data_IF_197583249503
#
_entry.id   IF_197583249503
#
_cell.length_a   1.000
_cell.length_b   1.000
_cell.length_c   1.000
_cell.angle_alpha   90.00
_cell.angle_beta   90.00
_cell.angle_gamma   90.00
#
_symmetry.space_group_name_H-M   'P 1'
#
loop_
_entity.id
_entity.type
_entity.pdbx_description
1 polymer ?
#
# COMPACT_ATOMS: atom_id res chain seq x y z
N UNK A 1 0.07 -28.61 -5.33
CA UNK A 1 1.06 -29.29 -3.94
C UNK A 1 -0.07 -28.18 -2.91
N UNK A 2 -0.80 -29.05 -2.36
CA UNK A 2 -1.79 -28.45 -1.34
C UNK A 2 -1.10 -28.88 0.37
N UNK A 3 -1.14 -27.44 1.13
CA UNK A 3 -0.76 -27.47 2.30
C UNK A 3 -2.02 -27.35 3.14
N UNK A 4 -2.38 -27.91 3.73
CA UNK A 4 -2.92 -27.70 5.08
C UNK A 4 -2.74 -27.76 6.51
N UNK A 5 -2.43 -26.73 7.50
CA UNK A 5 -0.82 -26.84 8.07
C UNK A 5 -1.54 -25.81 9.77
N UNK A 6 -2.06 -26.47 10.89
CA UNK A 6 -2.30 -26.00 11.99
C UNK A 6 -0.62 -25.99 12.94
N UNK A 7 -0.28 -25.37 12.88
CA UNK A 7 1.27 -25.32 13.74
C UNK A 7 1.45 -23.64 14.80
N UNK A 8 2.56 -24.13 15.60
CA UNK A 8 3.14 -22.64 16.20
C UNK A 8 3.77 -22.26 15.39
N UNK A 9 4.77 -22.93 14.41
CA UNK A 9 6.05 -21.91 13.36
C UNK A 9 5.68 -23.04 12.06
N UNK A 10 5.47 -22.05 10.91
CA UNK A 10 5.46 -22.63 9.68
C UNK A 10 6.44 -22.10 8.84
N UNK A 11 7.20 -22.65 8.27
CA UNK A 11 8.26 -22.13 7.11
C UNK A 11 8.53 -23.41 5.68
N UNK A 12 7.48 -22.46 4.68
CA UNK A 12 7.09 -22.72 3.02
C UNK A 12 8.00 -22.83 2.34
N UNK A 13 9.26 -22.78 1.66
CA UNK A 13 9.75 -23.12 0.24
C UNK A 13 9.44 -23.31 -1.10
N UNK A 14 8.35 -23.56 -1.52
CA UNK A 14 8.26 -23.53 -2.70
C UNK A 14 8.87 -23.81 -3.98
N UNK A 15 9.57 -24.23 -4.97
CA UNK A 15 10.01 -24.45 -5.88
C UNK A 15 8.93 -23.98 -7.46
N UNK A 16 7.79 -25.17 -7.54
CA UNK A 16 7.10 -24.15 -8.35
C UNK A 16 5.66 -23.87 -8.15
N UNK A 17 4.29 -24.09 -8.87
CA UNK A 17 3.01 -23.52 -8.02
C UNK A 17 2.57 -24.17 -6.34
N UNK A 18 2.09 -23.44 -5.95
CA UNK A 18 1.76 -23.76 -4.72
C UNK A 18 0.61 -23.41 -3.87
N UNK A 19 -0.35 -24.10 -3.50
CA UNK A 19 -1.99 -23.38 -2.69
C UNK A 19 -1.82 -23.66 -1.55
N UNK A 20 -1.87 -22.92 -0.32
CA UNK A 20 -1.51 -23.28 0.97
C UNK A 20 -2.75 -22.41 1.76
N UNK A 21 -3.28 -23.58 2.97
CA UNK A 21 -4.03 -22.86 4.10
C UNK A 21 -3.24 -23.05 5.21
N UNK A 22 -3.09 -21.60 5.96
CA UNK A 22 -2.46 -22.19 7.23
C UNK A 22 -2.93 -21.58 8.38
N UNK A 23 -2.99 -22.22 9.22
CA UNK A 23 -3.11 -21.61 11.06
C UNK A 23 -1.89 -21.58 11.77
N UNK A 24 -0.84 -20.53 12.05
CA UNK A 24 -0.09 -20.39 12.61
C UNK A 24 0.34 -18.88 13.58
N UNK A 25 1.05 -19.22 14.94
CA UNK A 25 1.39 -18.18 15.44
C UNK A 25 2.50 -17.10 14.42
N UNK A 26 3.21 -17.77 13.59
CA UNK A 26 4.70 -17.29 12.92
C UNK A 26 4.87 -18.54 11.50
N UNK A 27 4.33 -17.09 10.22
CA UNK A 27 4.49 -18.09 9.08
C UNK A 27 5.92 -17.39 8.59
N UNK A 28 6.63 -17.76 7.90
CA UNK A 28 7.28 -17.73 6.96
C UNK A 28 7.48 -17.98 5.38
N UNK A 29 7.37 -17.50 4.64
CA UNK A 29 7.66 -18.10 2.77
C UNK A 29 8.07 -17.68 1.94
N UNK A 30 8.90 -18.05 0.69
CA UNK A 30 9.86 -17.72 0.15
C UNK A 30 9.52 -18.61 -1.57
N UNK A 31 8.34 -18.74 -2.31
CA UNK A 31 7.94 -19.17 -3.31
C UNK A 31 9.04 -18.44 -4.34
N UNK A 32 9.65 -19.47 -5.29
CA UNK A 32 10.20 -18.84 -6.52
C UNK A 32 9.62 -18.62 -7.38
N UNK A 33 8.57 -19.09 -7.94
CA UNK A 33 7.60 -19.18 -9.07
C UNK A 33 5.70 -18.52 -8.95
N UNK A 34 4.83 -19.23 -8.65
CA UNK A 34 3.30 -18.98 -8.31
C UNK A 34 2.93 -19.70 -6.65
N UNK A 35 1.91 -18.87 -6.26
CA UNK A 35 1.95 -19.15 -4.67
C UNK A 35 0.25 -18.36 -4.65
N UNK A 36 -0.58 -19.25 -4.50
CA UNK A 36 -2.36 -18.79 -4.00
C UNK A 36 -1.95 -19.22 -2.66
N UNK A 37 -2.25 -17.85 -1.93
CA UNK A 37 -2.53 -18.41 -0.37
C UNK A 37 -4.04 -17.87 1.12
N UNK A 38 -4.24 -18.75 1.74
CA UNK A 38 -4.88 -18.31 2.66
C UNK A 38 -4.31 -18.43 3.87
N UNK A 39 -4.23 -17.26 4.81
CA UNK A 39 -3.35 -17.57 6.20
C UNK A 39 -3.95 -16.32 7.07
N UNK A 40 -4.14 -17.33 8.55
CA UNK A 40 -4.29 -16.74 9.67
C UNK A 40 -3.54 -16.52 10.40
N UNK A 41 -2.87 -15.22 10.90
CA UNK A 41 -1.18 -15.73 11.91
C UNK A 41 -0.52 -14.18 13.12
N UNK A 42 -0.06 -14.65 13.62
CA UNK A 42 -0.16 -13.30 14.40
C UNK A 42 1.31 -12.87 13.70
N UNK A 43 1.97 -13.13 12.80
CA UNK A 43 3.27 -12.73 12.11
C UNK A 43 3.40 -13.82 11.18
N UNK A 44 3.43 -12.85 9.91
CA UNK A 44 3.73 -13.51 8.94
C UNK A 44 4.85 -12.79 7.86
N UNK A 45 5.79 -13.16 7.45
CA UNK A 45 6.57 -12.63 6.50
C UNK A 45 7.02 -13.71 5.27
N UNK A 46 6.62 -12.59 4.09
CA UNK A 46 6.05 -13.15 2.86
C UNK A 46 7.53 -12.69 1.73
N UNK A 47 8.14 -13.67 0.97
CA UNK A 47 9.38 -12.76 0.17
C UNK A 47 9.08 -13.94 -1.75
N UNK A 48 8.22 -13.64 -2.40
CA UNK A 48 8.00 -14.17 -3.26
C UNK A 48 8.50 -13.77 -4.27
N UNK A 49 9.44 -14.55 -5.51
CA UNK A 49 10.32 -14.06 -6.56
C UNK A 49 9.27 -14.07 -7.91
N UNK A 50 8.18 -14.60 -8.05
CA UNK A 50 7.76 -13.87 -9.45
C UNK A 50 6.38 -13.81 -9.23
N UNK A 51 5.39 -14.46 -8.79
CA UNK A 51 3.62 -13.93 -8.59
C UNK A 51 3.12 -14.55 -7.43
N UNK A 52 2.58 -13.83 -6.85
CA UNK A 52 2.04 -14.04 -5.54
C UNK A 52 0.32 -13.76 -5.26
N UNK A 53 -0.53 -14.15 -5.31
CA UNK A 53 -1.95 -13.75 -5.04
C UNK A 53 -1.75 -14.42 -3.38
N UNK A 54 -2.64 -13.46 -2.57
CA UNK A 54 -2.85 -13.68 -0.74
C UNK A 54 -3.92 -12.87 -0.38
N UNK A 55 -4.21 -13.75 0.69
CA UNK A 55 -5.72 -13.21 0.98
C UNK A 55 -4.91 -13.66 2.74
N UNK A 56 -4.77 -12.43 3.45
CA UNK A 56 -4.05 -12.76 4.75
C UNK A 56 -4.80 -12.01 5.76
N UNK A 57 -5.24 -12.78 7.51
CA UNK A 57 -5.56 -12.52 8.42
C UNK A 57 -4.15 -12.03 9.47
N UNK A 58 -3.21 -11.08 10.17
CA UNK A 58 -2.77 -11.04 10.80
C UNK A 58 -2.33 -9.98 11.72
N UNK A 59 -1.61 -9.84 13.00
CA UNK A 59 -1.46 -8.92 13.76
C UNK A 59 -0.57 -8.02 12.94
N UNK A 60 1.04 -8.45 12.42
CA UNK A 60 1.94 -7.90 12.18
C UNK A 60 2.17 -8.68 10.73
N UNK A 61 2.34 -8.06 9.36
CA UNK A 61 2.77 -8.26 8.01
C UNK A 61 3.93 -7.98 7.36
N UNK A 62 4.83 -8.42 7.08
CA UNK A 62 6.07 -7.79 6.34
C UNK A 62 5.84 -9.03 5.03
N UNK A 63 6.53 -7.98 3.53
CA UNK A 63 5.96 -8.53 3.03
C UNK A 63 6.82 -7.75 1.30
N UNK A 64 7.89 -8.34 0.86
CA UNK A 64 8.81 -7.86 -0.19
C UNK A 64 9.17 -8.88 -1.13
N UNK A 65 8.06 -8.27 -2.34
CA UNK A 65 8.24 -9.32 -3.69
C UNK A 65 8.87 -8.83 -4.72
N UNK A 66 9.61 -9.13 -5.48
CA UNK A 66 10.19 -8.81 -6.67
C UNK A 66 9.41 -8.66 -8.17
N UNK A 67 8.77 -9.47 -8.02
CA UNK A 67 8.48 -9.25 -9.49
C UNK A 67 6.19 -8.92 -9.22
N UNK A 68 5.39 -9.84 -9.59
CA UNK A 68 4.31 -8.74 -9.48
C UNK A 68 3.19 -10.14 -7.99
N UNK A 69 2.33 -9.26 -7.31
CA UNK A 69 1.19 -9.82 -6.19
C UNK A 69 0.31 -8.47 -6.52
N UNK A 70 -0.96 -9.65 -6.44
CA UNK A 70 -1.71 -9.37 -5.95
C UNK A 70 -2.65 -9.55 -4.40
N UNK A 71 -2.96 -8.58 -3.81
CA UNK A 71 -2.86 -8.84 -2.24
C UNK A 71 -4.14 -8.33 -1.83
N UNK A 72 -4.86 -9.17 -0.61
CA UNK A 72 -6.19 -9.09 -0.06
C UNK A 72 -5.23 -9.12 1.32
N UNK A 73 -5.48 -8.06 2.79
CA UNK A 73 -5.17 -8.34 3.53
C UNK A 73 -5.75 -7.45 5.16
N UNK A 74 -5.65 -8.08 5.89
CA UNK A 74 -6.44 -7.51 7.27
C UNK A 74 -5.29 -7.33 8.19
N UNK A 75 -4.80 -6.15 8.80
CA UNK A 75 -3.77 -6.73 9.77
C UNK A 75 -4.01 -5.27 10.79
N UNK A 76 -3.37 -5.02 12.27
CA UNK A 76 -2.67 -4.33 12.80
C UNK A 76 -2.02 -3.10 11.75
N UNK A 77 -0.89 -3.91 11.93
CA UNK A 77 0.56 -3.37 11.30
C UNK A 77 0.86 -4.26 9.78
N UNK A 78 0.97 -3.61 8.84
CA UNK A 78 1.56 -3.90 7.41
C UNK A 78 2.48 -2.86 7.01
N UNK A 79 3.73 -3.76 6.43
CA UNK A 79 4.92 -3.04 5.83
C UNK A 79 5.29 -4.18 4.48
N UNK A 80 4.95 -3.02 3.29
CA UNK A 80 5.33 -3.80 1.74
C UNK A 80 6.28 -2.92 1.49
N UNK A 81 7.28 -3.60 0.98
CA UNK A 81 8.30 -3.07 -0.02
C UNK A 81 8.95 -4.13 -1.00
N UNK A 82 7.98 -3.72 -2.19
CA UNK A 82 7.96 -4.01 -3.89
C UNK A 82 8.98 -3.81 -4.46
N UNK A 83 9.55 -4.23 -5.73
CA UNK A 83 10.22 -3.73 -6.24
C UNK A 83 9.77 -3.25 -7.69
N UNK A 84 8.54 -4.11 -8.07
CA UNK A 84 7.40 -3.79 -9.50
C UNK A 84 6.49 -3.73 -9.81
N UNK A 85 5.14 -4.61 -9.13
CA UNK A 85 4.20 -4.56 -9.79
C UNK A 85 3.19 -5.08 -8.41
N UNK A 86 2.16 -4.17 -7.97
CA UNK A 86 1.33 -4.77 -6.96
C UNK A 86 -0.01 -4.19 -7.15
N UNK A 87 -0.78 -4.80 -7.02
CA UNK A 87 -2.44 -4.71 -6.55
C UNK A 87 -3.07 -4.94 -5.22
N UNK A 88 -3.11 -3.79 -4.62
CA UNK A 88 -3.26 -4.07 -3.09
C UNK A 88 -4.61 -3.33 -2.65
N UNK A 89 -5.33 -4.49 -1.81
CA UNK A 89 -6.53 -3.78 -1.15
C UNK A 89 -6.13 -4.41 0.31
N UNK A 90 -6.00 -3.09 1.48
CA UNK A 90 -5.70 -3.48 3.08
C UNK A 90 -6.53 -2.67 3.43
N UNK A 91 -6.77 -3.44 4.87
CA UNK A 91 -7.36 -2.96 6.47
C UNK A 91 -6.13 -3.18 6.87
N UNK A 92 -5.62 -1.87 7.38
CA UNK A 92 -4.81 -1.88 9.07
C UNK A 92 -4.87 -0.84 9.69
N UNK A 93 -4.10 -0.87 11.25
CA UNK A 93 -4.12 0.47 11.97
C UNK A 93 -2.90 0.90 11.12
N UNK A 94 -1.91 0.46 11.35
CA UNK A 94 -0.67 1.19 10.36
C UNK A 94 -0.38 0.63 9.56
N UNK A 95 0.48 1.28 8.03
CA UNK A 95 0.10 0.62 6.89
C UNK A 95 1.58 1.74 6.66
N UNK A 96 2.71 0.99 6.02
CA UNK A 96 3.74 1.26 5.29
C UNK A 96 4.45 0.87 4.07
N UNK A 97 4.27 1.88 3.45
CA UNK A 97 4.49 1.10 1.48
C UNK A 97 5.84 1.82 0.84
N UNK A 98 6.71 1.22 0.89
CA UNK A 98 8.03 1.73 -0.12
C UNK A 98 8.38 1.17 -1.12
N UNK A 99 7.32 1.74 -2.24
CA UNK A 99 7.92 0.32 -3.70
C UNK A 99 8.54 1.10 -4.70
N UNK A 100 9.20 0.18 -5.30
CA UNK A 100 10.09 0.95 -6.40
C UNK A 100 9.04 1.37 -7.66
N UNK A 101 8.30 0.47 -7.81
CA UNK A 101 7.25 0.86 -9.20
C UNK A 101 6.05 0.76 -8.12
N UNK A 102 4.69 1.37 -8.59
CA UNK A 102 3.45 0.24 -8.32
C UNK A 102 2.28 0.94 -9.06
N UNK A 103 1.26 0.30 -9.33
CA UNK A 103 -0.29 0.31 -10.37
C UNK A 103 -1.28 0.45 -9.91
N UNK A 104 -1.71 -0.32 -8.62
CA UNK A 104 -3.20 0.16 -8.09
C UNK A 104 -3.16 0.17 -6.84
N UNK A 105 -3.96 0.61 -5.78
CA UNK A 105 -3.68 0.77 -4.37
C UNK A 105 -4.92 0.93 -3.93
N UNK A 106 -5.50 -0.05 -2.94
CA UNK A 106 -6.34 1.30 -2.04
C UNK A 106 -6.30 0.17 -1.09
N UNK A 107 -6.91 1.27 0.24
CA UNK A 107 -6.09 1.07 1.50
C UNK A 107 -7.10 1.91 2.73
N UNK A 108 -7.44 1.25 3.64
CA UNK A 108 -8.09 1.93 5.04
C UNK A 108 -7.22 1.86 6.21
N UNK A 109 -6.66 3.07 6.94
CA UNK A 109 -5.91 3.16 7.97
C UNK A 109 -5.87 3.79 8.73
N UNK A 110 -5.84 3.47 10.22
CA UNK A 110 -5.41 5.14 11.25
C UNK A 110 -4.17 5.84 11.10
N UNK A 111 -3.18 4.86 10.35
CA UNK A 111 -2.09 6.03 9.81
C UNK A 111 -1.43 5.20 8.95
N UNK A 112 -1.29 6.19 7.72
CA UNK A 112 -0.17 5.59 6.48
C UNK A 112 0.94 6.30 6.46
N UNK A 113 1.89 5.67 5.91
CA UNK A 113 2.73 6.26 5.41
C UNK A 113 3.13 5.48 3.95
N UNK A 114 3.56 6.23 2.51
CA UNK A 114 3.62 5.83 1.98
C UNK A 114 5.12 6.66 1.13
N UNK A 115 5.60 6.29 0.29
CA UNK A 115 6.98 6.53 -0.36
C UNK A 115 7.46 5.54 -1.35
N UNK A 116 6.56 6.11 -2.60
CA UNK A 116 6.78 5.31 -3.76
C UNK A 116 8.30 5.85 -4.38
N UNK A 117 8.77 5.61 -5.69
CA UNK A 117 9.17 6.54 -6.75
C UNK A 117 8.03 6.66 -7.53
N UNK A 118 7.38 5.43 -7.92
CA UNK A 118 6.22 5.86 -9.20
C UNK A 118 4.55 5.35 -8.80
N UNK A 119 3.11 5.67 -8.81
CA UNK A 119 2.47 5.27 -8.72
C UNK A 119 1.54 5.68 -9.85
N UNK A 120 0.47 4.74 -10.61
CA UNK A 120 -0.62 5.35 -11.68
C UNK A 120 -1.66 5.29 -11.03
N UNK A 121 -2.61 4.47 -10.04
CA UNK A 121 -3.58 4.87 -8.80
C UNK A 121 -3.73 4.58 -7.93
N UNK A 122 -4.39 5.42 -6.97
CA UNK A 122 -4.25 5.11 -5.95
C UNK A 122 -5.35 5.64 -5.08
N UNK A 123 -6.32 4.86 -4.21
CA UNK A 123 -7.33 5.47 -3.36
C UNK A 123 -6.50 5.20 -1.28
N UNK A 124 -6.90 5.93 -1.14
CA UNK A 124 -6.32 5.76 0.39
C UNK A 124 -7.54 6.84 1.26
N UNK A 125 -7.90 5.97 3.08
CA UNK A 125 -8.85 6.91 3.56
C UNK A 125 -8.03 6.03 4.46
N UNK A 126 -7.62 7.74 5.49
CA UNK A 126 -6.82 7.35 6.44
C UNK A 126 -7.19 8.46 8.32
N UNK A 127 -6.75 8.24 9.21
CA UNK A 127 -6.81 9.45 10.33
C UNK A 127 -5.76 10.40 9.62
N UNK A 128 -4.27 9.82 9.79
CA UNK A 128 -2.99 10.77 9.24
C UNK A 128 -2.70 9.81 8.00
N UNK A 129 -2.78 10.84 7.14
CA UNK A 129 -1.87 10.18 5.86
C UNK A 129 -0.42 11.24 5.46
N UNK A 130 0.74 10.51 5.29
CA UNK A 130 2.21 11.53 4.75
C UNK A 130 2.22 10.62 3.49
N UNK A 131 2.59 11.16 2.65
CA UNK A 131 3.24 10.79 1.04
C UNK A 131 4.47 12.22 0.60
N UNK A 132 5.04 10.90 0.15
CA UNK A 132 6.24 11.59 -0.43
C UNK A 132 6.44 10.75 -1.30
N UNK A 133 5.99 11.26 -2.54
CA UNK A 133 5.95 10.52 -4.01
C UNK A 133 7.19 11.73 -5.16
N UNK A 134 7.76 10.41 -5.69
CA UNK A 134 8.16 11.25 -7.18
C UNK A 134 6.77 11.52 -8.33
N UNK A 135 6.17 10.66 -8.76
CA UNK A 135 5.64 10.74 -9.76
C UNK A 135 4.21 9.51 -9.32
N UNK A 136 2.93 10.42 -9.38
CA UNK A 136 2.05 9.83 -9.67
C UNK A 136 0.73 10.38 -10.96
N UNK A 137 -0.10 9.46 -10.95
CA UNK A 137 -1.22 9.64 -12.28
C UNK A 137 -2.62 9.92 -11.97
N UNK A 138 -3.16 9.26 -10.73
CA UNK A 138 -4.17 9.74 -10.55
C UNK A 138 -3.91 9.21 -8.77
N UNK A 139 -4.73 10.22 -8.28
CA UNK A 139 -4.57 9.92 -5.97
C UNK A 139 -6.01 10.58 -5.31
N UNK A 140 -6.43 9.91 -4.92
CA UNK A 140 -7.52 10.24 -4.21
C UNK A 140 -7.16 10.15 -3.17
N UNK A 141 -7.52 10.80 -1.85
CA UNK A 141 -7.32 10.86 -0.45
C UNK A 141 -8.28 11.52 0.08
N UNK A 142 -8.75 10.75 1.43
CA UNK A 142 -9.23 10.99 2.34
C UNK A 142 -8.68 10.46 3.54
N UNK A 143 -8.47 11.80 4.39
CA UNK A 143 -7.98 11.96 5.46
C UNK A 143 -8.02 13.17 6.77
N UNK A 144 -7.57 12.72 8.00
CA UNK A 144 -8.03 13.91 8.66
C UNK A 144 -7.09 14.94 9.23
N UNK A 145 -5.71 14.07 8.73
CA UNK A 145 -4.71 14.82 8.69
C UNK A 145 -3.69 14.48 7.35
N UNK A 146 -3.62 15.38 6.60
CA UNK A 146 -2.95 14.94 4.93
C UNK A 146 -1.61 15.67 4.99
N UNK A 147 -0.73 15.42 4.84
CA UNK A 147 1.18 15.80 4.62
C UNK A 147 1.49 15.07 3.15
N UNK A 148 1.17 16.21 2.08
CA UNK A 148 1.57 15.70 0.67
C UNK A 148 2.84 16.64 0.10
N UNK A 149 4.03 15.71 -0.37
CA UNK A 149 5.20 16.07 -1.05
C UNK A 149 5.66 15.56 -2.19
N UNK A 150 4.46 15.58 -3.26
CA UNK A 150 4.84 14.65 -4.73
C UNK A 150 5.65 15.59 -5.40
N UNK A 151 6.67 14.94 -6.14
CA UNK A 151 7.11 15.63 -7.29
C UNK A 151 6.57 15.82 -8.59
N UNK A 152 5.70 15.25 -9.10
CA UNK A 152 4.71 15.28 -10.20
C UNK A 152 3.43 14.44 -9.59
N UNK A 153 2.47 15.26 -9.80
CA UNK A 153 1.08 14.39 -9.75
C UNK A 153 -0.01 15.14 -11.12
N UNK A 154 -0.43 14.08 -11.70
CA UNK A 154 -1.14 14.45 -12.91
C UNK A 154 -3.09 14.96 -12.23
N UNK A 155 -3.17 14.08 -11.89
CA UNK A 155 -5.02 13.97 -11.01
C UNK A 155 -4.49 13.76 -9.69
N UNK A 156 -5.19 15.00 -8.89
CA UNK A 156 -5.12 14.91 -7.04
C UNK A 156 -6.31 15.43 -6.92
N UNK A 157 -6.96 14.55 -6.10
CA UNK A 157 -8.34 15.22 -5.52
C UNK A 157 -7.85 14.64 -3.56
N UNK A 158 -8.37 15.43 -3.02
CA UNK A 158 -8.11 15.96 -1.51
C UNK A 158 -9.02 16.17 -0.62
N UNK A 159 -9.60 15.05 0.10
CA UNK A 159 -10.50 15.57 1.14
C UNK A 159 -9.65 15.50 2.98
N UNK A 160 -9.35 16.29 3.29
CA UNK A 160 -8.79 16.43 4.87
C UNK A 160 -9.51 17.48 5.08
N UNK A 161 -9.06 17.31 6.78
CA UNK A 161 -9.54 18.40 7.74
C UNK A 161 -8.31 19.81 7.64
N UNK A 162 -7.48 19.09 7.65
CA UNK A 162 -5.53 19.58 7.92
C UNK A 162 -4.79 19.14 6.45
N UNK A 163 -4.96 19.93 5.48
CA UNK A 163 -4.23 19.35 4.30
C UNK A 163 -3.06 20.80 4.12
N UNK A 164 -1.67 19.84 4.17
CA UNK A 164 -0.18 20.48 4.14
C UNK A 164 0.45 19.79 2.89
N UNK A 165 0.45 20.27 1.62
CA UNK A 165 0.99 19.80 0.12
C UNK A 165 2.00 21.08 -0.74
N UNK A 166 2.79 20.34 -0.79
CA UNK A 166 3.88 20.96 -1.13
C UNK A 166 4.34 20.17 -2.68
N UNK A 167 3.45 20.10 -3.62
CA UNK A 167 4.00 19.61 -5.24
C UNK A 167 4.73 20.48 -5.42
N UNK A 168 5.60 20.19 -6.45
CA UNK A 168 7.03 20.60 -7.37
C UNK A 168 5.79 21.02 -8.76
N UNK A 169 4.78 20.18 -9.51
CA UNK A 169 4.38 20.33 -10.62
C UNK A 169 2.90 19.29 -9.75
N UNK A 170 1.94 19.82 -10.45
CA UNK A 170 0.57 19.43 -10.77
C UNK A 170 -0.55 20.01 -11.44
N UNK A 171 -1.00 19.20 -12.71
CA UNK A 171 -1.56 19.21 -13.68
C UNK A 171 -3.35 19.76 -12.88
N UNK A 172 -3.52 19.34 -12.14
CA UNK A 172 -5.18 18.80 -11.78
C UNK A 172 -5.17 18.82 -10.10
N UNK A 173 -5.75 19.77 -9.94
CA UNK A 173 -5.70 19.47 -8.40
C UNK A 173 -6.80 20.38 -7.70
N UNK A 174 -7.67 19.42 -7.26
CA UNK A 174 -9.59 19.53 -6.32
C UNK A 174 -8.97 19.07 -4.26
N UNK A 175 -8.81 19.88 -3.88
CA UNK A 175 -8.37 20.21 -2.61
C UNK A 175 -9.76 20.31 -1.89
N UNK A 176 -10.13 19.92 -1.14
CA UNK A 176 -11.71 20.36 -0.39
C UNK A 176 -10.59 20.24 1.71
N UNK A 177 -10.18 21.22 1.81
CA UNK A 177 -9.92 21.41 3.40
C UNK A 177 -10.37 22.34 4.57
N UNK A 178 -10.24 21.99 5.99
CA UNK A 178 -10.89 23.08 6.40
C UNK A 178 -10.10 24.17 7.02
N UNK A 179 -8.53 23.54 6.94
CA UNK A 179 -7.49 24.22 7.04
C UNK A 179 -6.29 23.63 6.16
N UNK A 180 -6.09 24.42 5.24
CA UNK A 180 -5.03 24.78 3.84
C UNK A 180 -3.63 25.29 4.22
N UNK A 181 -3.05 24.67 4.00
CA UNK A 181 -1.62 24.89 3.76
C UNK A 181 -0.62 24.49 1.89
N UNK A 182 -0.68 25.54 1.47
CA UNK A 182 -0.21 24.57 0.22
C UNK A 182 1.00 26.45 -0.54
N UNK A 183 2.06 25.52 -0.88
CA UNK A 183 3.09 26.41 -1.92
C UNK A 183 2.89 25.37 -3.03
N UNK A 184 2.24 26.31 -3.80
CA UNK A 184 2.19 25.78 -5.26
C UNK A 184 3.04 26.96 -6.43
N UNK A 185 3.96 26.35 -7.29
CA UNK A 185 4.60 26.75 -8.14
C UNK A 185 4.04 26.71 -9.53
N UNK A 186 3.63 28.04 -9.97
CA UNK A 186 3.08 28.99 -11.13
C UNK A 186 2.29 27.49 -12.12
N UNK A 187 2.33 26.64 -12.46
CA UNK A 187 1.14 25.95 -13.21
C UNK A 187 0.10 24.85 -12.46
N UNK A 188 -0.07 25.24 -11.51
CA UNK A 188 -1.06 24.12 -10.72
C UNK A 188 -2.24 25.46 -10.73
N UNK A 189 -3.56 24.64 -11.33
CA UNK A 189 -4.53 25.63 -10.93
C UNK A 189 -5.32 25.06 -9.49
N UNK A 190 -5.51 25.42 -8.84
CA UNK A 190 -6.42 24.95 -7.51
C UNK A 190 -7.56 25.14 -7.81
N UNK A 191 -8.50 24.48 -7.65
CA UNK A 191 -9.69 24.61 -7.38
C UNK A 191 -10.37 24.96 -6.24
N UNK A 192 -10.65 25.96 -5.43
CA UNK A 192 -10.70 25.90 -4.33
C UNK A 192 -12.82 25.28 -4.17
N UNK A 193 -12.94 24.43 -3.46
CA UNK A 193 -14.67 24.55 -3.43
C UNK A 193 -14.70 24.92 -1.90
N UNK A 194 -15.72 25.87 -1.89
CA UNK A 194 -16.32 26.46 -0.57
C UNK A 194 -16.93 25.82 0.30
#
# INVERSE_FOLDING_TARGET
>A
MNIFNHSKTLKITPKMTMDTFDHSKTLKITPKMTMNKFSHSKTLKITPKMTMDTFDHSKTLKITPKMTMNKFSHSKTLKITPKMTMDIFDHSKTLKITPKMTMNKFSHSKTLKITPKMTMNKFSHSKYLKNKLNTTTNRFNHSKILKNTPKMTTNAFNHSKVLKNTPKMTTNAFNHSKFLNTHLDKHGISREAL
#
